data_IF_720314335581
#
_entry.id   IF_720314335581
#
_cell.length_a   1.000
_cell.length_b   1.000
_cell.length_c   1.000
_cell.angle_alpha   90.00
_cell.angle_beta   90.00
_cell.angle_gamma   90.00
#
_symmetry.space_group_name_H-M   'P 1'
#
loop_
_entity.id
_entity.type
_entity.pdbx_description
1 polymer ?
#
# COMPACT_ATOMS: atom_id res chain seq x y z
N UNK A 1 -35.29 16.08 12.56
CA UNK A 1 -36.07 15.17 13.34
C UNK A 1 -37.33 16.08 12.92
N UNK A 2 -39.07 15.25 12.54
CA UNK A 2 -39.90 16.07 12.19
C UNK A 2 -40.68 16.57 13.68
N UNK A 3 -41.13 17.71 13.93
CA UNK A 3 -42.14 18.04 14.93
C UNK A 3 -43.71 17.57 15.11
N UNK A 4 -44.11 17.29 15.44
CA UNK A 4 -45.68 16.82 15.98
C UNK A 4 -46.48 16.76 15.01
N UNK A 5 -46.48 17.98 14.84
CA UNK A 5 -47.22 18.43 13.49
C UNK A 5 -47.02 18.45 12.05
N UNK A 6 -45.38 18.29 11.53
CA UNK A 6 -44.77 17.95 10.81
C UNK A 6 -44.33 19.29 9.96
N UNK A 7 -43.72 19.92 9.19
CA UNK A 7 -43.24 20.80 8.48
C UNK A 7 -43.90 21.55 7.58
N UNK A 8 -44.55 23.43 7.72
CA UNK A 8 -45.40 23.58 6.83
C UNK A 8 -44.59 24.99 6.37
N UNK A 9 -43.53 24.94 6.12
CA UNK A 9 -42.21 26.18 6.16
C UNK A 9 -41.45 26.05 5.05
N UNK A 10 -40.26 26.26 4.66
CA UNK A 10 -39.17 26.07 3.88
C UNK A 10 -38.33 25.76 5.22
N UNK A 11 -37.32 24.87 4.54
CA UNK A 11 -36.16 24.09 5.61
C UNK A 11 -35.19 23.54 4.89
N UNK A 12 -34.03 23.27 5.74
CA UNK A 12 -33.32 22.15 5.29
C UNK A 12 -33.39 20.79 6.39
N UNK A 13 -33.24 20.05 5.27
CA UNK A 13 -33.84 18.64 5.98
C UNK A 13 -32.49 17.65 6.59
N UNK A 14 -31.53 17.99 5.92
CA UNK A 14 -29.87 17.75 6.48
C UNK A 14 -28.96 18.42 5.26
N UNK A 15 -27.58 18.55 6.37
CA UNK A 15 -27.05 19.41 5.36
C UNK A 15 -25.68 17.85 5.53
N UNK A 16 -24.99 17.68 4.44
CA UNK A 16 -24.18 16.92 3.90
C UNK A 16 -22.74 17.63 3.83
N UNK A 17 -21.70 17.08 3.98
CA UNK A 17 -20.00 17.67 3.99
C UNK A 17 -19.64 16.36 3.04
N UNK A 18 -18.68 16.92 2.06
CA UNK A 18 -18.21 16.16 1.24
C UNK A 18 -16.68 16.37 1.05
N UNK A 19 -15.72 15.55 1.21
CA UNK A 19 -14.25 15.90 1.05
C UNK A 19 -13.88 15.65 -0.34
N UNK A 20 -13.16 16.31 -1.01
CA UNK A 20 -12.86 16.36 -3.03
C UNK A 20 -11.61 15.56 -2.87
N UNK A 21 -11.78 14.60 -3.38
CA UNK A 21 -10.59 13.91 -3.69
C UNK A 21 -10.23 14.03 -4.98
N UNK A 22 -10.19 14.82 -6.04
CA UNK A 22 -9.46 14.75 -6.89
C UNK A 22 -10.71 15.99 -7.55
N UNK A 23 -9.77 16.73 -8.96
CA UNK A 23 -10.69 17.60 -10.35
C UNK A 23 -11.70 16.35 -10.50
N UNK A 24 -12.48 17.29 -11.33
CA UNK A 24 -14.04 16.96 -12.38
C UNK A 24 -15.28 17.27 -12.05
N UNK A 25 -16.29 16.44 -12.56
CA UNK A 25 -18.27 16.69 -12.33
C UNK A 25 -18.38 16.08 -11.76
N UNK A 26 -19.26 15.60 -10.89
CA UNK A 26 -19.98 14.95 -10.42
C UNK A 26 -21.61 14.89 -10.25
N UNK A 27 -22.21 14.46 -10.50
CA UNK A 27 -23.83 14.50 -10.05
C UNK A 27 -24.08 14.02 -8.84
N UNK A 28 -25.10 14.84 -8.51
CA UNK A 28 -25.88 14.47 -7.12
C UNK A 28 -27.05 14.37 -7.39
N UNK A 29 -27.68 12.90 -7.44
CA UNK A 29 -28.80 12.83 -7.96
C UNK A 29 -29.46 12.45 -6.56
N UNK A 30 -30.64 13.01 -6.57
CA UNK A 30 -31.56 12.33 -5.69
C UNK A 30 -32.83 11.22 -6.10
N UNK A 31 -32.57 9.92 -5.58
CA UNK A 31 -33.38 8.63 -6.18
C UNK A 31 -34.33 8.56 -4.93
N UNK A 32 -35.27 7.87 -5.26
CA UNK A 32 -36.45 7.06 -3.93
C UNK A 32 -36.89 8.08 -3.45
N UNK A 33 -37.19 8.89 -3.69
CA UNK A 33 -37.27 10.14 -2.32
C UNK A 33 -39.17 10.00 -2.21
N UNK A 34 -39.27 9.78 -1.29
CA UNK A 34 -40.80 9.43 -0.44
C UNK A 34 -41.04 10.52 0.77
N UNK A 35 -41.65 11.52 0.23
CA UNK A 35 -42.52 12.63 1.39
C UNK A 35 -43.65 11.80 2.41
N UNK A 36 -44.04 11.98 3.01
CA UNK A 36 -45.55 12.12 3.89
C UNK A 36 -45.33 12.91 5.07
N UNK A 37 -46.81 12.91 5.66
CA UNK A 37 -47.45 13.72 6.25
C UNK A 37 -46.73 12.61 7.64
N UNK A 38 -47.36 13.72 9.01
CA UNK A 38 -47.47 13.03 9.95
C UNK A 38 -48.37 11.48 10.03
N UNK A 39 -49.22 11.66 9.33
CA UNK A 39 -50.11 10.54 9.77
C UNK A 39 -49.98 9.40 8.12
N UNK A 40 -48.55 9.64 7.93
CA UNK A 40 -48.07 8.70 6.76
C UNK A 40 -48.83 8.65 5.54
N UNK A 41 -49.63 9.78 4.74
CA UNK A 41 -50.37 10.15 3.65
C UNK A 41 -48.72 10.40 3.26
N UNK A 42 -48.70 9.98 1.71
CA UNK A 42 -47.58 10.22 0.62
C UNK A 42 -48.20 11.57 0.10
N UNK A 43 -47.27 12.85 0.57
CA UNK A 43 -46.82 14.33 -0.66
C UNK A 43 -46.77 14.28 -2.13
N UNK A 44 -47.77 14.00 -2.31
CA UNK A 44 -47.64 14.22 -3.57
C UNK A 44 -47.08 15.50 -4.63
N UNK A 45 -46.66 15.75 -6.03
CA UNK A 45 -45.99 16.20 -6.40
C UNK A 45 -44.55 16.86 -5.97
N UNK A 46 -43.62 16.23 -5.09
CA UNK A 46 -42.73 16.74 -5.14
C UNK A 46 -41.49 16.32 -6.16
N UNK A 47 -41.11 17.82 -6.78
CA UNK A 47 -40.08 17.76 -7.61
C UNK A 47 -38.72 17.74 -6.97
N UNK A 48 -38.06 17.15 -7.51
CA UNK A 48 -36.84 16.85 -7.48
C UNK A 48 -35.65 17.57 -8.30
N UNK A 49 -34.81 18.38 -7.60
CA UNK A 49 -33.90 18.91 -8.39
C UNK A 49 -32.31 18.25 -7.90
N UNK A 50 -31.71 17.78 -8.75
CA UNK A 50 -30.60 17.04 -9.05
C UNK A 50 -29.95 18.36 -8.46
N UNK A 51 -28.33 17.86 -7.82
CA UNK A 51 -27.23 19.29 -7.95
C UNK A 51 -26.13 18.35 -9.09
N UNK A 52 -25.07 19.87 -8.94
CA UNK A 52 -23.62 18.80 -9.49
C UNK A 52 -22.93 19.49 -8.75
N UNK A 53 -21.53 18.75 -8.39
CA UNK A 53 -20.41 19.23 -7.94
C UNK A 53 -19.01 19.27 -8.60
N UNK A 54 -18.82 20.89 -9.68
CA UNK A 54 -17.70 20.63 -10.26
C UNK A 54 -16.78 21.13 -9.44
N UNK A 55 -15.68 20.51 -9.16
CA UNK A 55 -14.38 20.77 -8.57
C UNK A 55 -13.33 21.61 -9.61
N UNK A 56 -13.25 22.61 -9.96
CA UNK A 56 -12.75 23.10 -9.99
C UNK A 56 -11.31 23.54 -9.69
N UNK A 57 -10.07 23.69 -10.30
CA UNK A 57 -8.69 24.44 -10.55
C UNK A 57 -7.90 23.12 -10.14
N UNK A 58 -6.64 22.95 -10.75
CA UNK A 58 -5.37 22.06 -10.38
C UNK A 58 -5.86 21.56 -9.05
N UNK A 59 -5.70 20.18 -8.91
CA UNK A 59 -5.15 20.11 -7.35
C UNK A 59 -4.16 21.11 -6.99
N UNK A 60 -4.47 21.51 -5.78
CA UNK A 60 -3.47 22.17 -4.89
C UNK A 60 -1.95 21.58 -5.50
N UNK A 61 -1.30 21.95 -5.97
CA UNK A 61 0.06 21.27 -6.69
C UNK A 61 0.32 20.26 -5.08
N UNK A 62 1.12 19.31 -5.27
CA UNK A 62 1.22 18.61 -3.62
C UNK A 62 2.58 19.46 -3.67
N UNK A 63 2.15 19.95 -2.30
CA UNK A 63 2.59 21.05 -1.87
C UNK A 63 3.71 21.42 -1.39
N UNK A 64 5.14 22.10 -2.13
CA UNK A 64 6.10 21.62 -2.79
C UNK A 64 7.21 21.81 -0.75
N UNK A 65 7.19 20.19 -0.54
CA UNK A 65 7.40 20.27 0.98
C UNK A 65 6.80 19.74 1.82
N UNK A 66 5.62 19.17 1.30
CA UNK A 66 4.86 18.07 2.21
C UNK A 66 4.97 16.97 2.39
N UNK A 67 4.40 16.25 3.75
CA UNK A 67 5.04 14.78 4.01
C UNK A 67 4.40 13.91 3.14
N UNK A 68 5.28 13.37 2.91
CA UNK A 68 5.56 11.91 1.84
C UNK A 68 4.62 10.52 2.57
N UNK A 69 3.88 10.15 2.71
CA UNK A 69 3.66 8.43 3.48
C UNK A 69 4.24 7.40 2.23
N UNK A 70 5.03 6.34 2.24
CA UNK A 70 5.61 6.04 1.06
C UNK A 70 5.77 4.21 1.59
N UNK A 71 5.62 3.73 0.41
CA UNK A 71 5.64 2.32 1.05
C UNK A 71 6.54 1.41 -0.21
N UNK A 72 7.97 0.87 -0.86
CA UNK A 72 8.70 0.82 -1.72
C UNK A 72 8.14 -0.44 -2.69
N UNK A 73 8.47 -0.13 -3.84
CA UNK A 73 8.26 -1.36 -4.70
C UNK A 73 9.08 -2.45 -4.29
N UNK A 74 8.81 -3.76 -4.02
CA UNK A 74 9.79 -4.75 -3.76
C UNK A 74 9.73 -5.84 -4.44
N UNK A 75 10.38 -6.95 -4.51
CA UNK A 75 10.59 -8.33 -4.98
C UNK A 75 11.00 -9.55 -4.40
N UNK A 76 10.48 -10.26 -4.00
CA UNK A 76 11.07 -11.50 -3.62
C UNK A 76 10.57 -13.49 -3.76
N UNK A 77 11.30 -13.87 -3.68
CA UNK A 77 11.14 -15.09 -3.94
C UNK A 77 10.47 -15.65 -2.25
N UNK A 78 10.09 -15.06 -1.45
CA UNK A 78 10.03 -15.98 0.04
C UNK A 78 9.43 -14.94 0.38
N UNK A 79 10.15 -14.82 1.67
CA UNK A 79 9.30 -13.69 2.62
C UNK A 79 10.36 -12.47 2.85
N UNK A 80 10.02 -10.81 2.83
CA UNK A 80 10.92 -9.65 2.37
C UNK A 80 10.19 -9.12 3.54
N UNK A 81 10.77 -8.08 3.94
CA UNK A 81 10.38 -6.66 4.96
C UNK A 81 11.14 -5.85 4.00
N UNK A 82 9.56 -4.78 4.16
CA UNK A 82 9.36 -3.26 3.18
C UNK A 82 9.19 -2.53 4.51
N UNK A 83 9.97 -1.40 4.42
CA UNK A 83 9.44 -0.03 5.56
C UNK A 83 8.41 0.94 4.56
N UNK A 84 7.43 1.31 5.73
CA UNK A 84 6.72 2.09 5.58
C UNK A 84 7.22 3.67 5.82
N UNK A 85 7.34 4.68 5.69
CA UNK A 85 8.16 5.94 5.41
C UNK A 85 7.08 7.02 5.86
N UNK A 86 7.56 7.62 6.77
CA UNK A 86 6.95 9.23 6.20
C UNK A 86 8.09 10.04 5.61
N UNK A 87 7.84 10.70 4.88
CA UNK A 87 9.78 11.52 4.03
C UNK A 87 8.98 13.15 4.73
N UNK A 88 10.26 13.84 4.83
CA UNK A 88 9.85 15.12 5.06
C UNK A 88 8.56 15.93 5.92
N UNK A 89 8.27 14.87 6.79
CA UNK A 89 7.97 15.57 7.95
C UNK A 89 8.05 16.63 8.56
N UNK A 90 7.08 17.43 9.58
CA UNK A 90 7.62 17.87 10.52
C UNK A 90 6.65 18.27 11.95
N UNK A 91 6.99 17.68 12.42
CA UNK A 91 6.69 17.49 14.17
C UNK A 91 4.79 16.44 14.28
N UNK A 92 5.27 14.99 13.10
CA UNK A 92 4.66 14.12 13.41
C UNK A 92 4.55 13.51 14.79
N UNK A 93 3.53 13.82 15.34
CA UNK A 93 2.49 13.01 16.70
C UNK A 93 1.74 12.02 16.43
N UNK A 94 0.99 11.76 15.43
CA UNK A 94 0.38 10.47 15.33
C UNK A 94 0.11 10.40 13.96
N UNK A 95 -0.19 8.85 13.35
CA UNK A 95 -0.09 8.41 12.16
C UNK A 95 -1.65 7.61 12.45
N UNK A 96 -2.69 6.94 11.76
CA UNK A 96 -3.59 5.81 11.15
C UNK A 96 -3.51 5.80 10.21
N UNK A 97 -3.20 4.48 9.25
CA UNK A 97 -2.85 3.82 8.02
C UNK A 97 -3.62 2.67 7.81
N UNK A 98 -4.52 2.62 6.44
CA UNK A 98 -4.33 0.92 5.92
C UNK A 98 -3.57 0.46 5.16
N UNK A 99 -3.41 -0.59 4.64
CA UNK A 99 -2.39 -1.17 4.05
C UNK A 99 -3.05 -2.10 2.85
N UNK A 100 -3.12 -2.25 1.91
CA UNK A 100 -3.88 -3.28 1.19
C UNK A 100 -3.58 -3.66 -0.15
N UNK A 101 -3.34 -4.74 -0.36
CA UNK A 101 -2.99 -5.75 -1.49
C UNK A 101 -3.97 -6.99 -2.11
N UNK A 102 -3.44 -7.66 -2.67
CA UNK A 102 -4.04 -9.37 -3.13
C UNK A 102 -3.38 -10.11 -2.26
N UNK A 103 -4.45 -10.86 -1.43
CA UNK A 103 -3.97 -12.14 -0.60
C UNK A 103 -3.56 -13.33 -1.40
N UNK A 104 -4.18 -13.36 -2.38
CA UNK A 104 -3.64 -14.54 -3.59
C UNK A 104 -2.32 -14.50 -3.82
N UNK A 105 -1.56 -13.29 -4.10
CA UNK A 105 0.27 -13.06 -4.21
C UNK A 105 0.64 -12.97 -2.98
N UNK A 106 0.43 -11.87 -2.28
CA UNK A 106 1.18 -11.95 -0.46
C UNK A 106 0.25 -11.96 0.33
N UNK A 107 1.03 -12.35 1.50
CA UNK A 107 -0.09 -11.98 3.03
C UNK A 107 1.31 -11.11 3.64
N UNK A 108 0.64 -10.37 4.64
CA UNK A 108 1.75 -9.77 5.66
C UNK A 108 1.61 -10.83 6.64
N UNK A 109 2.85 -11.28 6.78
CA UNK A 109 2.91 -12.08 8.01
C UNK A 109 3.26 -11.13 9.55
N UNK A 110 4.01 -10.17 9.41
CA UNK A 110 3.97 -9.83 10.91
C UNK A 110 4.69 -7.71 10.33
N UNK A 111 4.18 -7.63 11.36
CA UNK A 111 4.68 -5.68 11.69
C UNK A 111 5.69 -5.75 13.14
N UNK A 112 6.72 -5.67 12.40
CA UNK A 112 7.78 -5.44 13.67
C UNK A 112 8.81 -5.02 12.73
N UNK A 113 9.91 -3.93 13.67
CA UNK A 113 10.41 -3.96 15.38
C UNK A 113 11.06 -2.49 15.08
N UNK A 114 11.07 -1.47 16.07
CA UNK A 114 11.51 -0.61 16.38
C UNK A 114 10.97 0.76 15.18
N UNK A 115 10.20 0.90 15.53
CA UNK A 115 9.31 2.19 14.72
C UNK A 115 10.14 3.75 15.27
N UNK A 116 10.38 4.78 14.28
CA UNK A 116 10.72 5.57 15.37
C UNK A 116 9.67 6.20 16.51
N UNK A 117 8.20 6.11 16.17
CA UNK A 117 7.56 6.04 16.82
C UNK A 117 7.40 5.50 18.14
N UNK A 118 7.43 6.25 19.39
CA UNK A 118 7.18 6.21 20.27
C UNK A 118 6.16 4.52 21.09
N UNK A 119 4.93 4.49 19.87
CA UNK A 119 3.79 3.00 20.65
C UNK A 119 3.84 3.06 18.71
N UNK A 120 3.63 1.91 18.54
CA UNK A 120 3.05 0.73 16.99
C UNK A 120 2.14 0.19 17.93
N UNK A 121 0.96 -0.21 17.11
CA UNK A 121 -0.40 -0.37 17.69
C UNK A 121 -0.82 -1.52 15.32
N UNK A 122 -0.78 -2.67 15.99
CA UNK A 122 -1.29 -3.34 14.39
C UNK A 122 -1.91 -4.26 14.20
N UNK A 123 -2.78 -4.03 13.55
CA UNK A 123 -4.37 -4.92 13.64
C UNK A 123 -3.89 -5.53 12.26
N UNK A 124 -3.92 -6.71 12.54
CA UNK A 124 -3.51 -8.05 11.06
C UNK A 124 -4.40 -9.00 11.49
N UNK A 125 -5.59 -8.67 12.04
CA UNK A 125 -6.90 -9.60 11.69
C UNK A 125 -7.40 -9.97 10.55
N UNK A 126 -7.41 -9.24 9.40
CA UNK A 126 -7.90 -8.81 8.17
C UNK A 126 -6.27 -9.23 6.84
N UNK A 127 -5.33 -9.06 7.51
CA UNK A 127 -4.23 -10.05 6.97
C UNK A 127 -4.55 -11.02 5.92
N UNK A 128 -5.06 -12.04 6.08
CA UNK A 128 -5.63 -12.95 5.04
C UNK A 128 -6.63 -12.52 4.21
N UNK A 129 -7.46 -11.01 3.92
CA UNK A 129 -8.44 -10.80 3.61
C UNK A 129 -7.47 -9.43 2.81
N UNK A 130 -6.23 -9.14 2.57
CA UNK A 130 -6.10 -8.59 1.91
C UNK A 130 -5.21 -7.00 2.84
N UNK A 131 -5.86 -7.30 4.05
CA UNK A 131 -5.84 -5.62 4.55
C UNK A 131 -4.89 -6.22 5.65
N UNK A 132 -4.56 -4.96 6.42
CA UNK A 132 -4.15 -4.51 7.39
C UNK A 132 -4.12 -3.18 8.11
N UNK A 133 -4.42 -2.72 9.30
CA UNK A 133 -4.52 -1.59 9.66
C UNK A 133 -3.41 -0.78 10.87
N UNK A 134 -2.28 0.07 10.61
CA UNK A 134 -1.55 0.34 11.65
C UNK A 134 -1.81 2.21 12.22
N UNK A 135 -1.68 1.99 13.67
CA UNK A 135 -1.66 3.07 14.38
C UNK A 135 -0.64 3.40 15.15
N UNK A 136 0.38 4.32 14.15
CA UNK A 136 1.59 4.76 15.68
C UNK A 136 1.55 6.57 16.19
N UNK A 137 1.83 6.57 16.97
CA UNK A 137 2.14 7.42 18.04
C UNK A 137 3.14 8.04 19.16
N UNK A 138 3.20 9.68 19.16
CA UNK A 138 4.55 9.85 20.21
C UNK A 138 3.56 9.89 21.60
N UNK A 139 4.04 9.87 22.47
CA UNK A 139 3.78 9.86 24.32
C UNK A 139 4.48 10.68 24.64
N UNK A 140 5.97 10.42 24.85
CA UNK A 140 6.56 11.06 25.86
C UNK A 140 7.60 11.99 25.40
N UNK A 141 8.01 11.51 24.03
CA UNK A 141 8.55 12.37 23.32
C UNK A 141 8.19 13.68 22.05
N UNK A 142 8.70 14.28 21.86
CA UNK A 142 7.67 15.21 20.99
C UNK A 142 7.72 14.72 19.66
N UNK A 143 7.12 15.51 18.46
CA UNK A 143 6.88 15.51 17.45
C UNK A 143 8.37 15.11 16.49
N UNK A 144 8.14 14.20 15.51
CA UNK A 144 9.40 13.22 14.79
C UNK A 144 9.54 14.34 13.66
N UNK A 145 10.68 15.25 12.93
CA UNK A 145 10.79 15.36 12.19
C UNK A 145 11.89 14.61 11.10
N UNK A 146 12.16 14.74 9.49
CA UNK A 146 12.59 14.41 8.43
C UNK A 146 11.95 13.22 7.76
N UNK A 147 12.78 11.90 7.99
CA UNK A 147 12.41 10.96 7.18
C UNK A 147 11.80 9.95 8.14
N UNK A 148 10.62 9.76 8.87
CA UNK A 148 10.01 8.92 10.11
C UNK A 148 9.52 7.58 9.45
N UNK A 149 10.19 6.48 10.19
CA UNK A 149 9.84 4.76 9.80
C UNK A 149 8.54 4.77 10.46
N UNK A 150 7.36 4.28 10.07
CA UNK A 150 6.25 4.04 10.68
C UNK A 150 6.21 2.53 10.87
N UNK A 151 6.59 1.78 10.27
CA UNK A 151 6.37 0.57 9.91
C UNK A 151 7.42 -0.63 9.28
N UNK A 152 7.71 -1.44 9.96
CA UNK A 152 8.49 -2.32 8.87
C UNK A 152 7.33 -3.78 8.90
N UNK A 153 6.92 -3.67 7.54
CA UNK A 153 6.23 -5.07 7.23
C UNK A 153 6.73 -5.99 6.70
N UNK A 154 6.53 -7.10 7.10
CA UNK A 154 6.94 -8.36 6.74
C UNK A 154 5.64 -9.07 5.76
N UNK A 155 6.12 -9.03 4.72
CA UNK A 155 5.54 -10.32 3.47
C UNK A 155 6.43 -11.34 3.30
N UNK A 156 5.25 -12.52 2.87
CA UNK A 156 5.54 -13.72 2.55
C UNK A 156 4.67 -13.85 1.20
N UNK A 157 5.28 -14.33 0.28
CA UNK A 157 5.24 -14.26 -1.39
C UNK A 157 4.31 -15.73 -1.12
N UNK A 158 2.95 -15.90 -1.47
CA UNK A 158 1.95 -17.00 -1.92
C UNK A 158 1.53 -17.46 -3.45
N UNK A 159 1.52 -16.22 -3.94
CA UNK A 159 0.75 -16.57 -5.51
C UNK A 159 2.14 -17.21 -6.49
N UNK A 160 1.64 -17.43 -7.48
CA UNK A 160 2.59 -17.88 -8.55
C UNK A 160 3.56 -16.95 -9.31
N UNK A 161 4.71 -17.62 -9.22
CA UNK A 161 5.90 -16.66 -9.67
C UNK A 161 5.60 -15.11 -11.00
N UNK A 162 6.39 -14.15 -10.83
CA UNK A 162 6.01 -13.24 -11.68
C UNK A 162 4.70 -12.59 -11.10
N UNK A 163 3.87 -13.06 -10.81
CA UNK A 163 2.25 -12.49 -10.15
C UNK A 163 2.80 -11.04 -9.23
N UNK A 164 2.03 -9.71 -9.22
CA UNK A 164 2.34 -9.03 -8.49
C UNK A 164 1.21 -8.41 -7.68
N UNK A 165 1.29 -7.73 -6.70
CA UNK A 165 0.17 -7.02 -6.33
C UNK A 165 0.64 -5.60 -5.99
N UNK A 166 -0.19 -4.22 -6.31
CA UNK A 166 0.14 -3.24 -5.48
C UNK A 166 -0.35 -3.26 -4.13
N UNK A 167 0.59 -2.51 -3.53
CA UNK A 167 0.79 -2.05 -1.83
C UNK A 167 -0.02 -0.42 -1.78
N UNK A 168 -0.94 -0.65 -1.70
CA UNK A 168 -1.70 0.44 -1.52
C UNK A 168 -2.17 0.87 -0.08
N UNK A 169 -1.09 2.32 0.15
CA UNK A 169 -1.79 2.99 1.22
C UNK A 169 -2.76 3.78 1.48
N UNK A 170 -3.57 3.81 2.84
CA UNK A 170 -4.58 4.95 2.79
C UNK A 170 -4.50 5.60 3.94
N UNK A 171 -4.32 6.84 3.83
CA UNK A 171 -4.10 7.44 5.70
C UNK A 171 -5.20 8.09 5.94
N UNK A 172 -5.70 7.33 6.65
CA UNK A 172 -7.15 7.92 7.78
C UNK A 172 -6.76 9.18 8.35
N UNK A 173 -5.52 9.68 9.18
CA UNK A 173 -5.45 10.68 9.85
C UNK A 173 -3.18 11.17 9.81
N UNK A 174 -3.45 11.73 9.65
CA UNK A 174 -1.70 11.94 10.04
C UNK A 174 -1.85 13.37 10.94
N UNK A 175 -1.40 13.52 12.22
CA UNK A 175 -1.53 14.65 12.77
C UNK A 175 0.18 15.11 13.58
N UNK A 176 0.28 16.53 14.03
CA UNK A 176 1.30 16.85 14.94
C UNK A 176 1.24 16.56 16.15
N UNK A 177 2.62 17.04 17.09
CA UNK A 177 2.23 16.62 18.38
C UNK A 177 1.67 17.81 19.09
N UNK A 178 1.21 18.90 18.80
CA UNK A 178 0.62 19.86 19.14
C UNK A 178 -1.01 19.45 19.87
N UNK A 179 -0.57 20.02 21.36
CA UNK A 179 -2.18 19.31 22.22
C UNK A 179 -3.66 19.59 21.07
N UNK A 180 -3.51 20.56 19.79
CA UNK A 180 -4.99 20.52 18.94
C UNK A 180 -4.62 19.30 18.14
N UNK A 181 -3.72 18.55 17.70
CA UNK A 181 -3.54 17.25 16.87
C UNK A 181 -3.80 18.17 15.10
N UNK A 182 -3.22 19.30 14.77
CA UNK A 182 -3.62 19.56 13.76
C UNK A 182 -2.96 18.70 12.68
N UNK A 183 -4.51 18.96 11.61
CA UNK A 183 -4.10 17.78 10.52
C UNK A 183 -2.60 17.80 9.92
N UNK A 184 -1.61 17.50 8.99
CA UNK A 184 -0.68 17.42 8.06
C UNK A 184 -0.88 17.41 7.21
N UNK A 185 -0.68 18.03 6.33
CA UNK A 185 -0.91 17.60 4.59
C UNK A 185 0.20 16.80 4.23
N UNK A 186 -0.02 15.87 3.45
CA UNK A 186 0.39 14.74 2.83
C UNK A 186 -0.37 14.38 1.16
N UNK A 187 0.74 13.51 1.15
CA UNK A 187 0.38 12.47 -0.37
C UNK A 187 1.15 11.02 -0.46
N UNK A 188 0.56 10.28 -0.89
CA UNK A 188 1.09 9.24 -0.63
C UNK A 188 1.57 8.62 -2.10
N UNK A 189 2.62 7.78 -1.97
CA UNK A 189 3.31 7.04 -2.66
C UNK A 189 3.56 5.51 -2.17
N UNK A 190 2.15 5.09 -3.16
CA UNK A 190 2.40 3.73 -3.39
C UNK A 190 3.21 2.82 -4.03
N UNK A 191 3.54 1.68 -3.88
CA UNK A 191 4.67 0.09 -3.87
C UNK A 191 3.77 -0.68 -4.70
N UNK A 192 4.64 -1.77 -4.88
CA UNK A 192 4.43 -2.96 -5.57
C UNK A 192 4.87 -3.90 -4.88
N UNK A 193 4.28 -4.93 -4.94
CA UNK A 193 5.23 -6.59 -4.44
C UNK A 193 5.09 -7.60 -5.49
N UNK A 194 6.19 -7.72 -6.01
CA UNK A 194 6.68 -8.95 -7.20
C UNK A 194 7.22 -10.36 -6.68
N UNK A 195 6.52 -11.66 -6.91
CA UNK A 195 6.98 -12.78 -6.98
C UNK A 195 8.18 -13.10 -7.88
N UNK A 196 9.43 -13.43 -7.24
CA UNK A 196 10.50 -13.81 -8.09
C UNK A 196 10.72 -15.36 -8.32
N UNK A 197 11.05 -16.00 -8.88
CA UNK A 197 11.48 -17.49 -9.24
C UNK A 197 13.09 -17.42 -8.96
N UNK A 198 13.34 -18.25 -7.70
CA UNK A 198 14.59 -18.60 -7.26
C UNK A 198 15.21 -19.11 -8.89
N UNK A 199 16.22 -18.84 -9.06
CA UNK A 199 16.91 -19.24 -10.30
C UNK A 199 16.33 -18.51 -11.87
N UNK A 200 15.72 -18.05 -11.18
CA UNK A 200 14.93 -16.73 -12.67
C UNK A 200 16.09 -15.46 -12.57
N UNK A 201 17.42 -15.50 -13.35
CA UNK A 201 18.20 -14.83 -13.17
C UNK A 201 18.32 -13.65 -14.34
N UNK A 202 17.52 -14.10 -15.10
CA UNK A 202 17.60 -12.84 -16.65
C UNK A 202 15.84 -12.52 -16.14
N UNK A 203 14.93 -12.91 -15.40
CA UNK A 203 13.66 -12.40 -15.58
C UNK A 203 13.05 -12.53 -16.09
N UNK A 204 12.84 -13.40 -17.18
CA UNK A 204 11.83 -14.04 -18.39
C UNK A 204 11.07 -15.03 -17.84
N UNK A 205 10.81 -15.01 -15.96
CA UNK A 205 9.54 -15.38 -15.72
C UNK A 205 9.63 -17.28 -15.87
N UNK A 206 11.16 -17.85 -16.50
CA UNK A 206 11.55 -19.23 -15.93
C UNK A 206 12.52 -19.63 -15.70
N UNK A 207 12.87 -20.76 -14.92
CA UNK A 207 14.21 -21.10 -14.78
C UNK A 207 15.03 -22.03 -16.02
N UNK A 208 15.37 -21.77 -16.77
CA UNK A 208 16.34 -22.55 -17.76
C UNK A 208 17.91 -22.42 -18.06
N UNK A 209 18.38 -23.48 -18.85
CA UNK A 209 19.61 -22.90 -19.24
C UNK A 209 20.18 -21.70 -19.40
N UNK A 210 19.35 -20.41 -20.15
CA UNK A 210 19.37 -18.96 -20.14
C UNK A 210 20.21 -18.10 -18.94
N UNK A 211 19.14 -18.90 -17.98
CA UNK A 211 19.23 -18.28 -16.20
C UNK A 211 21.29 -18.69 -16.09
N UNK A 212 21.30 -19.96 -15.91
CA UNK A 212 22.51 -20.72 -15.91
C UNK A 212 23.56 -19.72 -16.97
N UNK A 213 23.46 -19.84 -18.36
CA UNK A 213 23.82 -18.39 -19.14
C UNK A 213 24.50 -17.33 -18.82
N UNK A 214 23.11 -16.44 -18.13
CA UNK A 214 22.96 -15.33 -17.87
C UNK A 214 23.67 -14.98 -16.09
N UNK A 215 23.69 -15.81 -15.53
CA UNK A 215 24.63 -15.66 -14.63
C UNK A 215 26.58 -16.15 -14.42
N UNK A 216 26.85 -17.09 -15.41
CA UNK A 216 28.27 -17.08 -15.75
C UNK A 216 28.69 -16.20 -16.48
N UNK A 217 28.14 -15.74 -17.49
CA UNK A 217 28.55 -14.26 -18.34
C UNK A 217 28.69 -12.99 -17.46
N UNK A 218 27.72 -13.07 -16.44
CA UNK A 218 27.74 -11.87 -15.65
C UNK A 218 28.84 -12.02 -14.79
N UNK A 219 28.95 -12.90 -13.74
CA UNK A 219 30.21 -13.21 -12.92
C UNK A 219 31.40 -13.54 -14.01
N UNK A 220 31.71 -14.14 -15.19
CA UNK A 220 32.51 -13.46 -16.25
C UNK A 220 32.83 -12.12 -16.89
N UNK A 221 31.87 -11.07 -16.14
CA UNK A 221 32.09 -9.66 -16.82
C UNK A 221 31.71 -9.78 -17.99
N UNK A 222 30.79 -10.40 -18.63
CA UNK A 222 31.43 -10.45 -20.21
C UNK A 222 29.64 -9.42 -20.97
N UNK A 223 30.54 -8.31 -21.43
CA UNK A 223 29.61 -7.15 -21.65
C UNK A 223 28.38 -7.41 -22.25
N UNK A 224 27.08 -6.81 -21.81
CA UNK A 224 26.23 -6.82 -22.10
C UNK A 224 25.39 -7.80 -20.85
N UNK A 225 26.06 -8.76 -20.06
CA UNK A 225 25.36 -9.02 -18.84
C UNK A 225 25.39 -8.89 -17.56
N UNK A 226 25.24 -7.55 -17.75
CA UNK A 226 26.18 -6.44 -16.20
C UNK A 226 25.10 -7.02 -14.95
N UNK A 227 23.73 -6.64 -15.28
CA UNK A 227 22.68 -7.17 -14.53
C UNK A 227 21.89 -8.26 -14.81
N UNK A 228 21.80 -9.03 -13.60
CA UNK A 228 21.16 -9.97 -12.84
C UNK A 228 19.75 -9.86 -12.06
N UNK A 229 18.65 -10.84 -11.42
CA UNK A 229 18.03 -10.53 -10.87
C UNK A 229 19.10 -11.28 -9.88
N UNK A 230 19.70 -10.44 -8.90
CA UNK A 230 20.24 -10.74 -7.39
C UNK A 230 19.85 -11.68 -6.31
N UNK A 231 18.57 -11.47 -6.05
CA UNK A 231 17.34 -12.14 -5.22
C UNK A 231 17.70 -13.95 -5.77
N UNK A 232 17.19 -13.68 -7.00
CA UNK A 232 17.21 -14.83 -7.63
C UNK A 232 18.30 -15.82 -7.89
N UNK A 233 19.55 -15.19 -7.79
CA UNK A 233 21.16 -15.71 -8.49
C UNK A 233 21.88 -16.88 -7.52
N UNK A 234 21.67 -16.21 -5.91
CA UNK A 234 22.32 -17.15 -4.36
C UNK A 234 21.40 -18.40 -4.19
N UNK A 235 21.60 -19.52 -5.94
CA UNK A 235 20.11 -20.43 -5.73
C UNK A 235 20.88 -21.40 -4.51
N UNK A 236 21.83 -21.32 -3.76
CA UNK A 236 22.33 -22.78 -3.04
C UNK A 236 22.47 -22.12 -1.77
N UNK A 237 22.06 -20.73 -0.93
CA UNK A 237 21.52 -20.11 0.12
C UNK A 237 22.95 -19.91 0.78
N UNK A 238 24.36 -19.39 -0.23
CA UNK A 238 25.64 -19.25 1.00
C UNK A 238 25.61 -17.85 1.36
N UNK A 239 24.97 -16.90 0.90
CA UNK A 239 24.75 -15.44 1.31
C UNK A 239 26.13 -14.50 -0.26
N UNK A 240 26.52 -15.77 -1.17
CA UNK A 240 27.02 -14.89 -2.24
C UNK A 240 26.78 -16.14 -3.82
N UNK A 241 26.88 -14.62 -4.76
CA UNK A 241 26.60 -14.98 -5.97
C UNK A 241 27.80 -15.42 -6.67
N UNK A 242 27.95 -16.63 -6.38
CA UNK A 242 29.11 -16.95 -7.09
C UNK A 242 29.45 -18.18 -8.30
N UNK A 243 30.50 -18.79 -9.00
CA UNK A 243 30.67 -20.27 -9.54
C UNK A 243 29.18 -21.51 -8.50
N UNK A 244 29.55 -21.68 -7.52
CA UNK A 244 28.53 -22.40 -7.28
C UNK A 244 27.32 -22.47 -7.80
N UNK A 245 26.80 -21.54 -7.58
CA UNK A 245 25.15 -21.06 -7.99
C UNK A 245 24.86 -21.68 -9.43
N UNK A 246 25.99 -21.26 -10.27
CA UNK A 246 25.87 -21.61 -11.90
C UNK A 246 25.84 -23.75 -11.77
N UNK A 247 26.68 -23.51 -10.90
CA UNK A 247 26.76 -25.47 -11.01
C UNK A 247 25.35 -25.63 -10.35
N UNK A 248 25.09 -25.21 -8.94
CA UNK A 248 23.95 -25.67 -8.40
C UNK A 248 22.45 -25.40 -9.07
N UNK A 249 22.21 -24.52 -10.35
CA UNK A 249 21.35 -24.04 -11.37
C UNK A 249 21.68 -24.96 -12.60
N UNK A 250 22.65 -25.80 -13.17
CA UNK A 250 22.37 -26.56 -14.10
C UNK A 250 22.80 -28.19 -13.37
N UNK A 251 22.98 -28.23 -12.31
CA UNK A 251 22.65 -29.38 -11.84
C UNK A 251 21.16 -29.33 -11.21
N UNK A 252 20.37 -28.74 -10.79
CA UNK A 252 19.00 -28.67 -10.75
C UNK A 252 18.24 -28.87 -12.21
N UNK A 253 18.23 -28.03 -13.25
CA UNK A 253 17.80 -28.23 -14.13
C UNK A 253 18.03 -29.27 -15.04
N UNK A 254 19.33 -30.49 -14.83
CA UNK A 254 19.66 -31.79 -14.94
C UNK A 254 18.93 -32.51 -14.58
N UNK A 255 18.24 -32.23 -13.16
CA UNK A 255 17.37 -33.46 -12.44
C UNK A 255 18.34 -34.16 -11.52
N UNK A 256 19.47 -33.60 -11.17
CA UNK A 256 19.92 -34.29 -10.47
C UNK A 256 19.78 -34.37 -8.79
N UNK A 257 20.02 -35.52 -8.60
CA UNK A 257 19.62 -36.01 -7.23
C UNK A 257 20.38 -34.99 -6.06
N UNK A 258 20.28 -34.66 -5.19
CA UNK A 258 20.70 -33.33 -4.17
C UNK A 258 20.29 -31.75 -4.39
N UNK A 259 19.96 -31.61 -5.49
CA UNK A 259 19.93 -30.33 -6.22
C UNK A 259 18.11 -29.97 -6.73
N UNK A 260 17.24 -30.84 -6.19
CA UNK A 260 16.44 -30.76 -6.66
C UNK A 260 15.24 -29.06 -5.74
N UNK A 261 16.12 -28.60 -4.99
CA UNK A 261 15.48 -27.32 -4.64
C UNK A 261 16.14 -26.40 -4.37
N UNK A 262 15.77 -25.34 -5.00
CA UNK A 262 16.76 -23.82 -5.10
C UNK A 262 16.83 -23.17 -3.74
N UNK A 263 17.52 -22.55 -3.21
CA UNK A 263 17.06 -22.15 -1.70
C UNK A 263 17.15 -20.45 -1.79
#
# INVERSE_FOLDING_TARGET
MGVENGVTRAGVLATIEFEAVGTGSTSLTLSNVLLSDPSAHEIGGVVLNDGAVNVTGTPPPPQPGGAIVTIPDVAATGTLTAPIRIENVTDAGAIHLTLTYDPGVVIVSRTCCNPDFDTLLANTEDAARGSITLIAYQTQNPGLNGNVLVANVTFMALGPIGSSTPLNLKVTTLTDATPECNPIPHSISNGSFTILLNGDVNGDGRVDAADCMYLAKHLLGVSGFETIIEDAADVNGNGKIEAGDCMYLAKHLAGINGFEELK
#
